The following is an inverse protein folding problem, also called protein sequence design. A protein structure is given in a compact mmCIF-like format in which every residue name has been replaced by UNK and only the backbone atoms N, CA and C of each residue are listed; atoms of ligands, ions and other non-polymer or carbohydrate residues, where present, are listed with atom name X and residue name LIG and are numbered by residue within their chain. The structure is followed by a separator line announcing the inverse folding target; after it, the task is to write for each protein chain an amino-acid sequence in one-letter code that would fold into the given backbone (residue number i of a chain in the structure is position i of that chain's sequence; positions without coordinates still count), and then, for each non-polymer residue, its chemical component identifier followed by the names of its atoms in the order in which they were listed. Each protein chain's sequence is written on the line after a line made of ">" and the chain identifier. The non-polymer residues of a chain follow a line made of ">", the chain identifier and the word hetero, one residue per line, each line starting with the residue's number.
data_IF_620443349776
#
_entry.id   IF_620443349776
#
_cell.length_a   1.000
_cell.length_b   1.000
_cell.length_c   1.000
_cell.angle_alpha   90.00
_cell.angle_beta   90.00
_cell.angle_gamma   90.00
#
_symmetry.space_group_name_H-M   'P 1'
#
loop_
_entity.id
_entity.type
_entity.pdbx_description
1 polymer ?
#
# COMPACT_ATOMS: atom_id res chain seq x y z
N UNK A 1 -27.03 1.10 32.81
CA UNK A 1 -26.71 1.40 33.55
C UNK A 1 -26.83 2.51 34.93
N UNK A 2 -26.89 1.35 36.10
CA UNK A 2 -27.36 2.40 37.47
C UNK A 2 -26.39 3.32 37.63
N UNK A 3 -26.70 4.66 37.88
CA UNK A 3 -26.00 5.74 38.61
C UNK A 3 -26.34 6.11 39.11
N UNK A 4 -25.59 6.49 41.21
CA UNK A 4 -25.75 7.26 41.84
C UNK A 4 -26.40 8.52 41.69
N UNK A 5 -27.82 8.57 41.49
CA UNK A 5 -28.08 10.22 41.40
C UNK A 5 -28.01 10.47 43.22
N UNK A 6 -27.86 12.04 43.03
CA UNK A 6 -28.02 12.71 44.37
C UNK A 6 -28.31 14.33 44.07
N UNK A 7 -29.44 14.93 44.44
CA UNK A 7 -30.21 15.77 44.41
C UNK A 7 -28.99 17.36 45.43
N UNK A 8 -27.81 17.53 44.77
CA UNK A 8 -27.30 18.73 45.61
C UNK A 8 -28.14 20.31 45.46
N UNK A 9 -29.13 20.68 46.54
CA UNK A 9 -29.74 21.81 46.46
C UNK A 9 -28.83 22.90 46.65
N UNK A 10 -29.01 24.20 45.95
CA UNK A 10 -27.91 25.16 45.99
C UNK A 10 -29.40 26.14 47.22
N UNK A 11 -28.68 26.31 48.19
CA UNK A 11 -29.52 27.26 48.99
C UNK A 11 -28.94 28.55 48.68
N UNK A 12 -29.50 29.49 47.70
CA UNK A 12 -29.51 30.77 46.86
C UNK A 12 -29.72 31.77 48.62
N UNK A 13 -30.04 31.99 49.35
CA UNK A 13 -30.20 32.30 50.41
C UNK A 13 -31.38 33.32 50.22
N UNK A 14 -32.27 33.28 49.41
CA UNK A 14 -33.63 34.16 48.91
C UNK A 14 -34.53 33.38 49.07
N UNK A 15 -34.89 32.00 49.27
CA UNK A 15 -35.87 31.27 49.83
C UNK A 15 -35.96 30.72 47.93
N UNK A 16 -36.22 30.54 47.26
CA UNK A 16 -36.11 29.81 46.32
C UNK A 16 -35.24 28.86 45.99
N UNK A 17 -35.83 27.18 45.99
CA UNK A 17 -35.38 26.22 45.46
C UNK A 17 -34.84 25.62 44.34
N UNK A 18 -34.08 26.31 43.73
CA UNK A 18 -33.59 25.35 42.47
C UNK A 18 -32.96 24.32 42.39
N UNK A 19 -33.64 22.83 42.04
CA UNK A 19 -33.20 22.24 41.97
C UNK A 19 -32.39 21.50 40.94
N UNK A 20 -31.28 21.34 41.30
CA UNK A 20 -30.23 20.62 40.20
C UNK A 20 -29.58 19.30 40.39
N UNK A 21 -29.81 18.66 39.04
CA UNK A 21 -29.38 17.42 39.28
C UNK A 21 -27.93 16.99 39.42
N UNK A 22 -27.23 16.95 40.31
CA UNK A 22 -25.37 16.62 40.00
C UNK A 22 -25.50 14.96 39.36
N UNK A 23 -24.95 14.97 37.80
CA UNK A 23 -24.90 13.53 37.91
C UNK A 23 -23.33 13.42 37.56
N UNK A 24 -22.91 12.77 39.19
CA UNK A 24 -21.70 12.42 39.49
C UNK A 24 -20.74 10.70 38.40
N UNK A 25 -20.14 11.03 37.57
CA UNK A 25 -20.09 9.60 37.07
C UNK A 25 -18.72 9.35 37.85
N UNK A 26 -18.18 7.98 38.49
CA UNK A 26 -17.30 7.89 38.88
C UNK A 26 -16.43 6.55 38.04
N UNK A 27 -15.84 6.58 36.99
CA UNK A 27 -14.95 6.14 36.12
C UNK A 27 -13.85 4.67 37.10
N UNK A 28 -14.37 3.80 37.08
CA UNK A 28 -13.14 2.63 37.38
C UNK A 28 -12.62 1.56 36.99
N UNK A 29 -12.75 1.86 35.01
CA UNK A 29 -12.23 0.75 34.38
C UNK A 29 -11.55 1.11 33.69
N UNK A 30 -9.97 0.10 34.03
CA UNK A 30 -8.48 0.64 33.55
C UNK A 30 -8.91 0.71 32.04
N UNK A 31 -7.76 1.48 31.42
CA UNK A 31 -7.84 1.15 29.85
C UNK A 31 -7.10 -0.07 29.42
N UNK A 32 -8.15 -0.48 28.37
CA UNK A 32 -7.61 -1.45 27.11
C UNK A 32 -7.37 -1.77 25.81
N UNK A 33 -5.84 -2.03 25.60
CA UNK A 33 -5.47 -1.71 23.95
C UNK A 33 -6.66 -2.73 23.59
N UNK A 34 -7.04 -1.79 22.11
CA UNK A 34 -7.91 -3.29 20.97
C UNK A 34 -7.28 -3.01 19.95
N UNK A 35 -6.14 -3.11 19.79
CA UNK A 35 -5.41 -2.96 18.32
C UNK A 35 -4.72 -3.16 18.14
N UNK A 36 -3.13 -3.23 17.32
CA UNK A 36 -1.96 -2.90 17.36
C UNK A 36 -2.27 -3.08 15.93
N UNK A 37 -1.21 -2.04 15.37
CA UNK A 37 -1.29 -1.80 13.95
C UNK A 37 0.47 -1.55 13.55
N UNK A 38 1.12 -1.90 12.78
CA UNK A 38 2.18 -1.67 11.84
C UNK A 38 1.85 -1.25 10.98
N UNK A 39 3.25 0.39 10.65
CA UNK A 39 3.67 1.05 9.96
C UNK A 39 2.34 2.21 9.76
N UNK A 40 2.54 2.65 11.04
CA UNK A 40 1.09 3.38 11.45
C UNK A 40 1.51 4.68 11.76
N UNK A 41 2.04 5.91 11.98
CA UNK A 41 2.25 6.83 12.18
C UNK A 41 1.74 8.08 12.65
N UNK A 42 1.06 9.61 13.16
CA UNK A 42 0.94 10.12 13.55
C UNK A 42 0.64 11.53 12.96
N UNK A 43 0.28 11.78 12.26
CA UNK A 43 0.37 13.30 11.33
C UNK A 43 -0.01 14.12 12.37
N UNK A 44 0.23 15.21 13.11
CA UNK A 44 -0.48 15.95 13.96
C UNK A 44 -0.66 16.99 13.58
N UNK A 45 -0.28 17.61 12.22
CA UNK A 45 -0.33 18.73 11.32
C UNK A 45 -2.01 18.51 10.25
N UNK A 46 -2.07 17.06 10.12
CA UNK A 46 -3.69 16.55 9.42
C UNK A 46 -3.94 15.63 10.00
N UNK A 47 -4.05 15.81 11.43
CA UNK A 47 -4.53 14.99 12.91
C UNK A 47 -5.26 13.69 12.02
N UNK A 48 -4.21 12.44 11.55
CA UNK A 48 -4.69 11.43 10.02
C UNK A 48 -3.64 10.63 10.93
N UNK A 49 -3.88 9.03 10.22
CA UNK A 49 -2.87 8.29 10.26
C UNK A 49 -1.72 8.32 8.71
N UNK A 50 -0.87 8.68 9.18
CA UNK A 50 0.20 8.56 7.94
C UNK A 50 0.99 6.47 7.75
N UNK A 51 1.60 6.86 7.00
CA UNK A 51 2.63 5.34 6.58
C UNK A 51 3.82 6.08 6.90
N UNK A 52 4.04 5.16 8.26
CA UNK A 52 5.67 5.27 7.99
C UNK A 52 6.26 3.92 8.72
N UNK A 53 7.41 2.88 7.55
CA UNK A 53 7.60 1.67 8.37
C UNK A 53 8.12 1.49 9.56
N UNK A 54 8.88 2.89 9.94
CA UNK A 54 9.31 2.67 11.52
C UNK A 54 8.37 2.93 12.53
N UNK A 55 7.16 2.95 12.49
CA UNK A 55 6.43 3.06 13.20
C UNK A 55 5.36 2.05 13.94
N UNK A 56 4.61 1.61 14.65
CA UNK A 56 3.32 1.10 15.40
C UNK A 56 2.60 1.68 16.35
N UNK A 57 1.34 1.84 15.78
CA UNK A 57 0.39 2.57 16.22
C UNK A 57 -0.51 1.41 17.60
N UNK A 58 -0.70 1.53 18.57
CA UNK A 58 -1.87 1.23 19.41
C UNK A 58 -2.71 1.97 19.87
N UNK A 59 -4.29 1.02 19.73
CA UNK A 59 -5.52 1.95 19.84
C UNK A 59 -5.92 1.17 20.90
N UNK A 60 -6.69 2.23 21.89
CA UNK A 60 -7.22 1.67 23.06
C UNK A 60 -8.54 2.16 23.40
N UNK A 61 -9.45 1.35 24.07
CA UNK A 61 -11.12 1.96 24.09
C UNK A 61 -11.49 2.99 24.91
N UNK A 62 -10.51 3.82 25.36
CA UNK A 62 -10.58 5.14 26.12
C UNK A 62 -9.24 5.89 26.09
N UNK A 63 -9.68 7.31 26.33
CA UNK A 63 -8.65 8.20 26.08
C UNK A 63 -7.44 8.47 27.39
N UNK A 64 -6.09 7.93 27.12
CA UNK A 64 -5.28 8.09 28.09
C UNK A 64 -5.26 9.51 28.10
N UNK A 65 -4.18 9.49 29.66
CA UNK A 65 -3.50 10.83 30.14
C UNK A 65 -1.89 10.80 29.72
N UNK A 66 -1.73 11.59 28.83
CA UNK A 66 -0.17 11.69 28.12
C UNK A 66 0.80 12.23 28.76
N UNK A 67 0.43 12.57 30.29
CA UNK A 67 1.89 12.58 31.22
C UNK A 67 2.08 11.43 31.67
N UNK A 68 1.37 9.43 31.46
CA UNK A 68 1.42 8.58 32.14
C UNK A 68 2.56 7.87 30.72
N UNK A 69 2.38 8.46 29.85
CA UNK A 69 2.86 7.35 28.65
C UNK A 69 4.24 7.89 27.87
N UNK A 70 5.17 7.08 28.25
CA UNK A 70 6.62 7.18 27.68
C UNK A 70 7.35 6.38 27.04
N UNK A 71 8.18 6.09 26.42
CA UNK A 71 8.70 5.15 25.32
C UNK A 71 9.17 4.04 26.26
N UNK A 72 9.45 4.11 27.34
CA UNK A 72 9.73 3.24 28.79
C UNK A 72 8.68 2.14 28.96
N UNK A 73 7.53 2.55 28.50
CA UNK A 73 6.83 1.57 29.13
C UNK A 73 6.14 0.38 28.05
N UNK A 74 6.74 0.64 27.05
CA UNK A 74 6.46 -0.26 25.53
C UNK A 74 8.09 -1.08 25.69
N UNK A 75 7.72 -2.28 24.53
CA UNK A 75 8.35 -2.91 24.13
C UNK A 75 8.05 -3.24 22.38
N UNK A 76 8.85 -3.45 21.66
CA UNK A 76 8.66 -3.74 20.25
C UNK A 76 9.32 -5.06 19.91
N UNK A 77 8.80 -6.06 20.01
CA UNK A 77 9.25 -7.07 19.45
C UNK A 77 8.87 -8.01 18.59
N UNK A 78 9.11 -9.31 17.79
CA UNK A 78 8.54 -10.10 16.95
C UNK A 78 9.12 -10.11 15.44
N UNK A 79 8.55 -11.18 14.43
CA UNK A 79 9.07 -11.50 13.38
C UNK A 79 9.33 -10.04 12.60
N UNK A 80 10.78 -10.04 11.97
CA UNK A 80 11.11 -8.93 11.27
C UNK A 80 10.73 -7.82 11.88
N UNK A 81 11.19 -7.48 13.17
CA UNK A 81 11.52 -5.97 14.20
C UNK A 81 12.90 -6.55 14.07
N UNK A 82 13.30 -5.22 13.31
CA UNK A 82 14.59 -4.81 13.08
C UNK A 82 15.29 -4.39 13.89
N UNK A 83 14.34 -3.69 14.44
CA UNK A 83 14.96 -2.69 16.00
C UNK A 83 13.81 -2.75 17.39
N UNK A 84 13.98 -2.95 18.42
CA UNK A 84 13.08 -2.80 19.56
C UNK A 84 13.43 -1.51 20.00
N UNK A 85 14.08 -0.49 19.64
CA UNK A 85 14.60 1.04 20.19
C UNK A 85 13.40 1.55 19.87
N UNK A 86 12.79 2.26 21.08
CA UNK A 86 11.49 3.63 20.47
C UNK A 86 11.88 4.91 20.56
N UNK A 87 12.39 5.36 19.49
CA UNK A 87 12.66 6.98 19.58
C UNK A 87 11.35 8.15 19.81
N UNK A 88 10.07 7.81 19.50
CA UNK A 88 9.36 8.89 19.35
C UNK A 88 8.34 7.96 20.20
N UNK A 89 7.14 8.65 21.51
CA UNK A 89 6.15 8.16 21.27
C UNK A 89 5.11 9.24 21.68
N UNK A 90 3.85 9.36 20.86
CA UNK A 90 3.20 10.59 20.82
C UNK A 90 1.44 9.90 21.09
N UNK A 91 0.82 10.74 21.52
CA UNK A 91 -0.66 10.31 21.42
C UNK A 91 -1.74 11.63 20.15
N UNK A 92 -2.45 10.27 19.67
CA UNK A 92 -3.00 10.90 18.59
C UNK A 92 -4.36 10.57 18.50
N UNK A 93 -4.91 10.77 17.67
CA UNK A 93 -6.55 10.73 17.45
C UNK A 93 -7.28 11.99 16.63
N UNK A 94 -8.37 11.89 16.47
CA UNK A 94 -9.11 13.01 16.00
C UNK A 94 -10.16 13.30 16.42
N UNK A 95 -11.08 14.59 16.63
CA UNK A 95 -12.17 14.82 17.76
C UNK A 95 -12.16 14.16 18.89
N UNK A 96 -13.37 13.09 18.69
CA UNK A 96 -13.65 12.34 20.00
C UNK A 96 -12.74 11.20 20.37
N UNK A 97 -11.88 11.31 19.83
CA UNK A 97 -10.63 10.06 19.70
C UNK A 97 -9.47 10.09 20.38
N UNK A 98 -9.32 11.75 20.45
CA UNK A 98 -7.94 12.26 20.67
C UNK A 98 -7.34 11.62 22.14
N UNK A 99 -6.17 10.56 22.04
CA UNK A 99 -5.79 9.95 22.40
C UNK A 99 -6.30 8.79 23.73
N UNK A 100 -6.55 8.34 22.03
CA UNK A 100 -7.44 6.85 22.31
C UNK A 100 -6.15 5.83 21.59
N UNK A 101 -5.45 6.78 21.02
CA UNK A 101 -3.90 5.84 20.11
C UNK A 101 -2.72 6.24 20.72
N UNK A 102 -1.94 5.56 20.74
CA UNK A 102 -0.70 5.45 21.02
C UNK A 102 0.24 5.33 19.80
N UNK A 103 1.61 6.18 19.35
CA UNK A 103 2.02 5.93 18.29
C UNK A 103 3.46 5.90 18.98
N UNK A 104 4.16 4.52 18.38
CA UNK A 104 5.31 4.07 18.83
C UNK A 104 6.29 4.57 17.31
N UNK A 105 7.29 5.84 17.90
CA UNK A 105 8.43 5.51 16.55
C UNK A 105 9.26 4.81 16.62
N UNK A 106 9.89 3.75 16.11
CA UNK A 106 11.15 2.55 16.24
C UNK A 106 12.28 3.30 15.53
N UNK A 107 13.81 3.35 15.90
CA UNK A 107 15.13 3.52 15.15
C UNK A 107 15.25 3.28 14.28
N UNK A 108 14.30 2.09 13.46
CA UNK A 108 14.63 1.53 12.02
C UNK A 108 13.40 0.81 11.22
N UNK A 109 13.09 0.72 10.44
CA UNK A 109 12.31 0.55 9.67
C UNK A 109 11.69 -0.87 10.09
N UNK A 110 10.85 -1.43 10.21
CA UNK A 110 10.02 -2.96 9.85
C UNK A 110 10.70 -3.80 8.74
N UNK A 111 10.84 -4.57 8.92
CA UNK A 111 11.24 -5.77 7.33
C UNK A 111 10.40 -6.01 7.29
N UNK A 112 10.64 -6.75 5.92
CA UNK A 112 9.61 -7.78 5.57
C UNK A 112 8.63 -8.61 5.78
N UNK A 113 7.54 -8.43 5.86
CA UNK A 113 6.72 -9.21 6.37
C UNK A 113 6.59 -9.36 8.21
N UNK A 114 7.25 -8.23 7.99
CA UNK A 114 7.02 -8.02 10.08
C UNK A 114 5.90 -8.63 10.66
N UNK A 115 5.88 -8.91 11.81
CA UNK A 115 5.07 -9.14 12.65
C UNK A 115 5.37 -8.43 14.15
N UNK A 116 4.76 -7.10 14.62
CA UNK A 116 5.20 -6.85 15.51
C UNK A 116 4.35 -6.83 17.09
N UNK A 117 4.95 -7.50 17.82
CA UNK A 117 3.99 -7.49 19.39
C UNK A 117 4.70 -6.40 19.67
N UNK A 118 3.30 -5.54 20.53
CA UNK A 118 3.99 -4.41 21.76
C UNK A 118 3.71 -4.98 22.77
N UNK A 119 4.45 -4.95 24.18
CA UNK A 119 4.47 -5.18 25.00
C UNK A 119 3.91 -3.66 26.27
N UNK A 120 3.27 -3.94 27.35
CA UNK A 120 3.15 -2.75 28.06
C UNK A 120 4.03 -3.71 29.10
N UNK A 121 5.73 -2.38 29.82
CA UNK A 121 5.93 -3.00 30.78
C UNK A 121 6.53 -2.62 31.84
N UNK A 122 6.05 -1.35 31.49
CA UNK A 122 5.61 -0.19 32.56
C UNK A 122 4.22 0.37 32.94
N UNK A 123 3.58 1.42 32.87
CA UNK A 123 2.12 1.81 33.37
C UNK A 123 1.57 2.95 32.26
N UNK A 124 0.10 2.63 32.09
CA UNK A 124 -0.47 4.19 31.67
C UNK A 124 -1.95 3.99 32.39
N UNK A 125 -2.21 5.09 32.31
CA UNK A 125 -3.61 5.57 32.96
C UNK A 125 -4.43 6.33 32.22
N UNK A 126 -6.05 6.43 32.30
CA UNK A 126 -6.72 7.05 31.47
C UNK A 126 -6.72 8.19 32.18
N UNK A 127 -7.71 9.33 31.92
CA UNK A 127 -7.85 10.80 32.18
C UNK A 127 -8.25 10.61 33.77
N UNK A 128 -9.55 9.43 34.45
CA UNK A 128 -9.65 9.23 35.35
C UNK A 128 -8.47 8.64 36.21
N UNK A 129 -7.68 8.34 36.30
CA UNK A 129 -6.71 7.59 37.15
C UNK A 129 -6.91 6.31 36.89
N UNK A 130 -7.35 5.43 36.17
CA UNK A 130 -7.49 4.24 36.32
C UNK A 130 -5.94 3.46 35.37
N UNK A 131 -5.29 2.72 35.78
CA UNK A 131 -3.90 2.52 35.28
C UNK A 131 -3.95 1.00 34.81
N UNK A 132 -3.69 0.76 33.64
CA UNK A 132 -3.12 -0.56 32.82
C UNK A 132 -1.90 -0.81 33.23
N UNK A 133 -1.70 -1.91 33.98
CA UNK A 133 -0.27 -2.31 33.93
C UNK A 133 -0.39 -4.03 33.92
N UNK A 134 1.51 -4.14 34.05
CA UNK A 134 1.61 -5.83 33.62
C UNK A 134 0.81 -6.60 35.33
N UNK A 135 0.38 -7.82 35.13
CA UNK A 135 -0.48 -8.76 36.40
C UNK A 135 1.57 -9.01 36.80
N UNK A 136 1.34 -8.85 38.09
CA UNK A 136 2.69 -10.13 39.30
C UNK A 136 3.19 -11.19 37.89
N UNK A 137 2.42 -12.02 37.63
CA UNK A 137 2.61 -12.77 36.59
C UNK A 137 3.50 -12.85 34.99
N UNK A 138 3.15 -11.76 34.85
CA UNK A 138 3.49 -10.93 33.42
C UNK A 138 4.71 -10.84 33.87
N UNK A 139 6.05 -11.24 34.38
CA UNK A 139 7.43 -11.10 34.07
C UNK A 139 7.97 -10.22 33.12
N UNK A 140 7.37 -10.23 32.36
CA UNK A 140 7.77 -9.85 31.07
C UNK A 140 7.09 -8.69 30.52
N UNK A 141 6.29 -8.43 30.73
CA UNK A 141 5.41 -7.48 30.46
C UNK A 141 3.98 -7.58 29.88
N UNK A 142 3.28 -7.37 29.83
CA UNK A 142 1.49 -7.60 29.26
C UNK A 142 1.35 -7.39 28.00
N UNK A 143 1.05 -8.55 27.38
CA UNK A 143 0.86 -8.28 25.86
C UNK A 143 -0.18 -7.48 25.20
N UNK A 144 -0.16 -6.05 24.44
CA UNK A 144 -0.76 -5.24 24.41
C UNK A 144 -1.64 -6.35 22.75
N UNK A 145 -1.02 -6.87 21.97
CA UNK A 145 -1.31 -7.14 20.60
C UNK A 145 -0.25 -7.80 19.68
N UNK A 146 -0.31 -8.31 18.70
CA UNK A 146 0.59 -8.56 18.13
C UNK A 146 -0.32 -7.72 16.32
N UNK A 147 0.35 -7.47 14.88
CA UNK A 147 0.30 -6.78 14.32
C UNK A 147 0.55 -7.49 13.03
N UNK A 148 0.41 -7.35 11.67
CA UNK A 148 1.10 -7.43 10.44
C UNK A 148 1.73 -6.15 10.30
N UNK A 149 3.34 -5.77 9.79
CA UNK A 149 3.05 -4.95 9.70
C UNK A 149 3.02 -3.48 8.50
N UNK A 150 1.67 -3.91 7.98
CA UNK A 150 1.17 -2.69 6.79
C UNK A 150 1.77 -2.14 6.44
N UNK A 151 3.61 -2.46 6.35
CA UNK A 151 4.23 -2.02 4.87
C UNK A 151 3.81 -2.10 3.96
N UNK A 152 3.88 -1.29 2.67
CA UNK A 152 3.37 -1.79 1.63
C UNK A 152 4.30 -1.98 0.48
N UNK A 153 4.19 -3.12 -0.46
CA UNK A 153 5.35 -3.07 -1.13
C UNK A 153 5.90 -1.88 -2.22
N UNK A 154 7.17 -1.64 -2.12
CA UNK A 154 7.78 -0.75 -3.13
C UNK A 154 8.22 -1.03 -4.49
N UNK A 155 7.78 -0.89 -5.01
CA UNK A 155 8.43 -2.00 -6.59
C UNK A 155 9.20 -0.86 -7.49
N UNK A 156 10.47 -1.49 -7.50
CA UNK A 156 11.31 -0.85 -8.61
C UNK A 156 12.24 -2.24 -9.32
N UNK A 157 12.93 -1.09 -9.96
CA UNK A 157 13.82 -1.87 -11.66
C UNK A 157 13.12 -2.83 -12.43
N UNK A 158 11.82 -2.00 -12.84
CA UNK A 158 11.34 -2.92 -13.91
C UNK A 158 11.77 -2.68 -15.35
N UNK A 159 11.88 -3.75 -15.92
CA UNK A 159 12.11 -3.67 -16.86
C UNK A 159 11.48 -4.34 -18.33
N UNK A 160 11.74 -4.38 -19.42
CA UNK A 160 11.40 -5.24 -20.47
C UNK A 160 12.84 -5.44 -21.26
N UNK A 161 12.81 -6.68 -21.58
CA UNK A 161 13.99 -6.97 -22.20
C UNK A 161 14.22 -6.61 -23.97
N UNK A 162 13.19 -6.42 -24.49
CA UNK A 162 12.67 -5.94 -25.76
C UNK A 162 12.06 -4.72 -25.92
N UNK A 163 12.23 -3.47 -26.12
CA UNK A 163 11.71 -2.23 -26.19
C UNK A 163 10.62 -2.30 -27.39
N UNK A 164 10.67 -3.56 -28.31
CA UNK A 164 9.99 -3.54 -29.91
C UNK A 164 10.00 -4.93 -29.78
N UNK A 165 8.71 -5.42 -29.51
CA UNK A 165 7.78 -6.47 -30.09
C UNK A 165 7.54 -6.64 -31.53
N UNK A 166 7.86 -7.63 -32.30
CA UNK A 166 7.25 -8.24 -33.47
C UNK A 166 5.98 -9.17 -33.24
N UNK A 167 5.04 -8.83 -34.02
CA UNK A 167 4.02 -9.71 -34.15
C UNK A 167 4.43 -11.15 -34.07
N UNK A 168 3.83 -11.85 -33.06
CA UNK A 168 4.54 -12.69 -32.33
C UNK A 168 5.15 -13.29 -30.99
N UNK A 169 6.04 -11.84 -31.31
CA UNK A 169 7.05 -11.77 -30.93
C UNK A 169 7.36 -11.92 -28.95
N UNK A 170 8.00 -12.00 -28.54
CA UNK A 170 8.09 -12.29 -27.04
C UNK A 170 8.83 -11.00 -26.44
N UNK A 171 8.60 -10.28 -25.04
CA UNK A 171 9.42 -9.81 -24.15
C UNK A 171 9.64 -10.32 -22.72
N UNK A 172 10.43 -9.98 -21.88
CA UNK A 172 10.66 -10.74 -20.71
C UNK A 172 10.40 -9.19 -19.88
N UNK A 173 9.50 -9.38 -18.67
CA UNK A 173 9.16 -8.30 -17.70
C UNK A 173 10.37 -8.98 -16.62
N UNK A 174 10.60 -8.09 -15.84
CA UNK A 174 11.24 -7.88 -14.26
C UNK A 174 11.00 -6.83 -13.88
N UNK A 175 11.07 -6.98 -12.14
CA UNK A 175 10.94 -6.10 -11.73
C UNK A 175 10.96 -7.13 -9.88
N UNK A 176 11.49 -6.07 -9.12
CA UNK A 176 12.04 -5.90 -7.40
C UNK A 176 11.03 -5.54 -6.59
N UNK A 177 10.94 -5.97 -5.34
CA UNK A 177 10.11 -4.96 -4.45
C UNK A 177 11.29 -5.47 -3.21
N UNK A 178 10.71 -4.21 -2.05
CA UNK A 178 11.44 -4.19 -0.88
C UNK A 178 10.48 -5.33 0.17
N UNK A 179 9.78 -5.29 0.02
CA UNK A 179 8.28 -6.53 0.36
C UNK A 179 8.71 -7.99 -0.42
N UNK A 180 8.26 -8.86 0.81
CA UNK A 180 8.05 -10.20 -0.07
C UNK A 180 6.75 -10.27 -0.74
N UNK A 181 6.19 -11.04 -2.11
CA UNK A 181 5.90 -10.37 -2.63
C UNK A 181 4.95 -11.79 -2.93
N UNK A 182 3.72 -11.98 -2.91
CA UNK A 182 2.77 -13.27 -2.57
C UNK A 182 1.50 -13.50 -4.30
N UNK A 183 0.99 -14.60 -4.07
CA UNK A 183 -0.75 -14.96 -4.78
C UNK A 183 -0.02 -14.41 -6.08
N UNK A 184 0.93 -15.42 -6.91
CA UNK A 184 1.12 -14.77 -8.37
C UNK A 184 0.77 -16.32 -9.52
N UNK A 185 0.62 -15.65 -10.46
CA UNK A 185 -0.11 -16.55 -11.82
C UNK A 185 -1.50 -16.55 -11.62
N UNK A 186 -2.39 -15.44 -11.12
CA UNK A 186 -3.42 -15.36 -10.81
C UNK A 186 -3.73 -14.27 -12.35
N UNK A 187 -4.79 -14.98 -12.63
CA UNK A 187 -5.59 -13.82 -13.99
C UNK A 187 -6.63 -13.51 -13.24
N UNK A 188 -6.65 -11.86 -13.17
CA UNK A 188 -7.34 -10.92 -12.65
C UNK A 188 -8.78 -11.28 -11.87
N UNK A 189 -9.44 -12.48 -12.97
CA UNK A 189 -10.90 -12.18 -12.56
C UNK A 189 -11.38 -13.43 -11.13
N UNK A 190 -10.50 -14.07 -10.41
CA UNK A 190 -10.35 -14.98 -9.42
C UNK A 190 -9.77 -14.69 -8.00
N UNK A 191 -8.61 -14.20 -8.02
CA UNK A 191 -8.09 -13.63 -6.88
C UNK A 191 -6.87 -12.56 -7.21
N UNK A 192 -7.24 -11.84 -6.42
CA UNK A 192 -5.93 -9.98 -6.96
C UNK A 192 -4.21 -10.35 -6.40
N UNK A 193 -3.57 -10.89 -7.10
CA UNK A 193 -2.49 -11.53 -7.03
C UNK A 193 -1.04 -9.85 -7.29
N UNK A 194 -0.04 -10.65 -7.64
CA UNK A 194 0.96 -9.80 -7.64
C UNK A 194 1.19 -9.92 -9.37
N UNK A 195 1.23 -8.97 -10.46
CA UNK A 195 0.97 -9.03 -11.95
C UNK A 195 1.37 -7.61 -12.23
N UNK A 196 1.74 -7.88 -13.52
CA UNK A 196 1.86 -6.78 -14.77
C UNK A 196 0.73 -6.07 -15.39
N UNK A 197 0.66 -5.05 -15.17
CA UNK A 197 -0.69 -4.30 -16.12
C UNK A 197 -0.56 -3.73 -17.17
N UNK A 198 -0.94 -4.00 -18.31
CA UNK A 198 -0.68 -3.39 -19.64
C UNK A 198 -1.77 -2.27 -20.32
N UNK A 199 -1.68 -0.84 -20.55
CA UNK A 199 -2.78 0.19 -20.86
C UNK A 199 -1.93 0.65 -22.23
N UNK A 200 -2.79 0.89 -23.50
CA UNK A 200 -2.86 1.69 -24.40
C UNK A 200 -3.15 0.72 -25.56
N UNK A 201 -2.55 0.94 -26.79
CA UNK A 201 -2.94 0.15 -28.32
C UNK A 201 -3.43 1.40 -28.90
N UNK A 202 -3.03 1.23 -30.58
CA UNK A 202 -3.47 2.04 -31.45
C UNK A 202 -5.06 3.25 -31.53
N UNK A 203 -5.20 3.64 -32.26
CA UNK A 203 -6.19 4.55 -32.67
C UNK A 203 -7.61 4.24 -32.46
N UNK A 204 -7.95 2.92 -32.62
CA UNK A 204 -9.06 2.32 -32.25
C UNK A 204 -9.35 1.34 -30.91
N UNK A 205 -8.49 1.38 -29.50
CA UNK A 205 -8.66 1.07 -28.92
C UNK A 205 -9.39 2.56 -27.98
N UNK A 206 -11.07 2.07 -28.57
CA UNK A 206 -11.70 2.95 -27.52
C UNK A 206 -11.64 2.89 -25.74
N UNK A 207 -12.26 3.80 -25.06
CA UNK A 207 -11.57 4.51 -23.78
C UNK A 207 -11.79 3.58 -22.63
N UNK A 208 -12.24 2.60 -23.06
CA UNK A 208 -11.74 1.09 -22.18
C UNK A 208 -10.22 0.64 -21.64
N UNK A 209 -9.51 1.32 -22.51
CA UNK A 209 -7.80 1.19 -22.86
C UNK A 209 -7.33 2.05 -21.02
N UNK A 210 -8.00 2.31 -20.75
CA UNK A 210 -7.63 3.00 -19.25
C UNK A 210 -7.82 2.31 -18.18
N UNK A 211 -6.75 1.37 -17.91
CA UNK A 211 -6.92 0.14 -16.48
C UNK A 211 -7.03 1.31 -15.47
N UNK A 212 -7.51 1.34 -14.60
CA UNK A 212 -7.83 1.74 -13.20
C UNK A 212 -6.95 1.08 -12.44
N UNK A 213 -5.99 1.69 -12.26
CA UNK A 213 -4.98 1.53 -10.99
C UNK A 213 -5.72 1.07 -9.78
N UNK A 214 -7.13 0.89 -9.72
CA UNK A 214 -7.34 0.85 -7.97
C UNK A 214 -7.65 -0.62 -7.92
N UNK A 215 -7.73 -0.97 -9.27
CA UNK A 215 -7.83 -2.57 -9.80
C UNK A 215 -9.47 -2.79 -9.06
N UNK A 216 -10.23 -2.31 -10.05
CA UNK A 216 -11.94 -2.52 -10.12
C UNK A 216 -12.34 -2.89 -11.87
N UNK A 217 -11.53 -2.84 -12.46
CA UNK A 217 -12.46 -3.16 -13.64
C UNK A 217 -11.21 -3.95 -14.79
N UNK A 218 -11.22 -4.78 -15.68
CA UNK A 218 -10.66 -4.55 -17.16
C UNK A 218 -9.91 -5.70 -17.50
N UNK A 219 -9.77 -6.63 -18.68
CA UNK A 219 -8.99 -7.60 -18.94
C UNK A 219 -7.33 -6.71 -19.59
N UNK A 220 -6.37 -7.07 -18.60
CA UNK A 220 -5.51 -6.12 -19.07
C UNK A 220 -3.75 -6.33 -18.53
N UNK A 221 -4.27 -7.74 -17.96
CA UNK A 221 -3.35 -7.83 -16.89
C UNK A 221 -2.02 -9.13 -17.61
N UNK A 222 -0.91 -9.02 -17.01
CA UNK A 222 0.07 -10.45 -17.73
C UNK A 222 0.16 -10.72 -15.98
N UNK A 223 -0.07 -12.19 -16.27
CA UNK A 223 0.63 -13.05 -15.40
C UNK A 223 2.48 -12.96 -14.71
N UNK A 224 2.70 -12.83 -13.69
CA UNK A 224 3.87 -12.84 -12.98
C UNK A 224 4.74 -13.90 -12.70
N UNK A 225 5.99 -14.60 -12.15
CA UNK A 225 5.97 -16.00 -11.38
C UNK A 225 7.13 -15.36 -10.71
N UNK A 226 7.23 -15.33 -9.39
CA UNK A 226 8.52 -14.56 -8.28
C UNK A 226 9.54 -15.65 -8.77
N UNK A 227 10.56 -15.12 -9.09
CA UNK A 227 11.69 -15.97 -8.64
C UNK A 227 12.56 -16.14 -7.47
N UNK A 228 12.12 -14.94 -6.34
CA UNK A 228 12.14 -15.25 -5.38
C UNK A 228 10.94 -14.55 -4.51
N UNK A 229 10.72 -14.04 -3.31
CA UNK A 229 9.77 -13.24 -2.58
C UNK A 229 10.16 -12.23 -3.00
N UNK A 230 11.09 -11.88 -3.32
CA UNK A 230 11.21 -10.12 -3.67
C UNK A 230 11.36 -9.44 -5.00
N UNK A 231 11.31 -10.65 -5.95
CA UNK A 231 11.44 -10.54 -7.72
C UNK A 231 10.06 -11.13 -8.33
N UNK A 232 10.24 -10.49 -9.17
CA UNK A 232 9.10 -10.78 -10.29
C UNK A 232 9.34 -10.83 -11.55
N UNK A 233 8.89 -12.19 -12.59
CA UNK A 233 8.99 -12.25 -13.95
C UNK A 233 8.11 -12.61 -15.05
N UNK A 234 7.68 -11.96 -15.92
CA UNK A 234 6.43 -12.27 -16.50
C UNK A 234 6.70 -12.39 -18.10
N UNK A 235 6.21 -12.30 -18.90
CA UNK A 235 6.53 -12.52 -20.24
C UNK A 235 5.05 -11.65 -21.30
N UNK A 236 5.82 -10.70 -21.52
CA UNK A 236 4.64 -9.85 -22.92
C UNK A 236 4.75 -10.73 -24.14
N UNK A 237 3.48 -10.91 -24.77
CA UNK A 237 3.53 -11.39 -26.33
C UNK A 237 2.37 -10.97 -27.05
N UNK A 238 3.25 -10.88 -28.03
CA UNK A 238 1.81 -9.79 -29.36
C UNK A 238 1.57 -11.15 -30.33
N UNK A 239 -0.25 -10.73 -30.45
CA UNK A 239 -0.52 -11.30 -31.75
C UNK A 239 -1.57 -12.60 -31.00
N UNK A 240 -1.37 -13.62 -30.21
CA UNK A 240 -2.19 -14.54 -29.45
C UNK A 240 -3.10 -14.11 -28.66
N UNK A 241 -4.44 -14.25 -29.09
CA UNK A 241 -5.64 -14.55 -27.87
C UNK A 241 -5.34 -15.62 -27.28
N UNK A 242 -4.42 -16.54 -27.26
CA UNK A 242 -4.46 -17.96 -26.44
C UNK A 242 -3.42 -17.64 -25.32
N UNK A 243 -3.48 -16.69 -24.79
CA UNK A 243 -2.63 -16.92 -23.44
C UNK A 243 -3.20 -15.48 -22.61
N UNK A 244 -4.33 -15.06 -23.32
CA UNK A 244 -4.71 -13.86 -22.26
C UNK A 244 -4.10 -12.72 -21.52
N UNK A 245 -3.01 -12.54 -22.89
CA UNK A 245 -2.47 -10.85 -23.05
C UNK A 245 -3.11 -10.12 -24.09
N UNK A 246 -3.54 -8.68 -23.76
CA UNK A 246 -4.53 -8.21 -24.07
C UNK A 246 -3.49 -7.48 -25.88
N UNK A 247 -2.19 -7.25 -26.04
CA UNK A 247 -1.75 -7.03 -27.07
C UNK A 247 -1.85 -7.67 -28.57
N UNK A 248 -3.26 -7.60 -29.01
CA UNK A 248 -3.88 -7.88 -30.35
C UNK A 248 -3.57 -7.03 -31.15
N UNK A 249 -2.83 -5.73 -30.84
CA UNK A 249 -3.64 -4.57 -32.02
C UNK A 249 -1.59 -4.03 -31.63
N UNK A 250 -1.50 -3.91 -33.08
CA UNK A 250 -0.12 -2.48 -32.93
C UNK A 250 -0.63 -1.07 -32.21
N UNK A 251 0.85 -0.80 -31.78
CA UNK A 251 0.12 0.46 -31.31
C UNK A 251 1.74 0.89 -29.85
N UNK A 252 1.06 1.67 -29.12
CA UNK A 252 2.23 1.85 -28.15
C UNK A 252 1.25 1.74 -26.38
N UNK A 253 2.17 0.53 -26.05
CA UNK A 253 1.88 0.32 -24.74
C UNK A 253 2.52 0.81 -23.27
N UNK A 254 1.35 0.99 -22.12
CA UNK A 254 2.55 1.38 -21.35
C UNK A 254 2.30 0.23 -20.08
N UNK A 255 3.18 -0.20 -19.10
CA UNK A 255 3.52 -1.37 -18.34
C UNK A 255 3.34 -0.56 -16.42
N UNK A 256 2.57 -0.99 -16.11
CA UNK A 256 2.49 -0.79 -14.62
C UNK A 256 2.87 -2.54 -13.68
N UNK A 257 3.47 -2.56 -12.78
CA UNK A 257 3.72 -3.41 -11.63
C UNK A 257 2.85 -3.35 -10.73
N UNK A 258 2.10 -4.49 -10.58
CA UNK A 258 1.24 -3.92 -8.95
C UNK A 258 1.86 -5.40 -8.47
N UNK A 259 2.42 -5.11 -7.06
CA UNK A 259 3.04 -6.20 -6.06
C UNK A 259 2.21 -6.37 -4.73
N UNK A 260 1.53 -7.45 -4.11
CA UNK A 260 0.74 -8.03 -3.23
C UNK A 260 1.66 -8.92 -1.95
N UNK A 261 1.66 -8.41 -1.14
CA UNK A 261 2.07 -8.64 0.11
C UNK A 261 1.39 -9.98 1.07
N UNK A 262 1.50 -10.53 1.98
CA UNK A 262 1.40 -11.69 2.79
C UNK A 262 -0.03 -11.03 3.55
N UNK A 263 0.31 -9.46 3.88
CA UNK A 263 -0.92 -9.00 4.67
C UNK A 263 -1.79 -8.46 3.24
N UNK A 264 -1.80 -8.43 2.37
CA UNK A 264 -3.06 -7.77 1.11
C UNK A 264 -2.71 -6.85 1.12
N UNK A 265 -1.40 -5.70 1.46
CA UNK A 265 -1.18 -4.34 1.39
C UNK A 265 -1.01 -4.65 -0.46
N UNK A 266 -0.98 -3.56 -1.12
CA UNK A 266 -0.74 -3.34 -2.30
C UNK A 266 0.57 -2.31 -3.07
N UNK A 267 1.13 -2.52 -3.16
CA UNK A 267 2.43 -1.40 -3.86
C UNK A 267 2.16 -1.16 -5.30
N UNK A 268 2.08 -0.47 -6.25
CA UNK A 268 2.02 -0.29 -7.41
C UNK A 268 3.93 0.26 -7.87
N UNK A 269 4.09 -0.37 -8.74
CA UNK A 269 5.45 0.75 -9.48
C UNK A 269 5.29 0.96 -10.89
N UNK A 270 5.91 2.36 -11.03
CA UNK A 270 5.44 2.70 -12.68
C UNK A 270 7.14 1.95 -12.93
N UNK A 271 6.35 1.11 -14.24
CA UNK A 271 6.88 0.58 -15.40
C UNK A 271 6.76 1.50 -16.96
N UNK A 272 7.30 2.70 -16.79
CA UNK A 272 6.81 3.37 -18.19
C UNK A 272 8.05 2.60 -19.50
N UNK A 273 8.14 2.18 -20.04
CA UNK A 273 8.45 1.92 -21.21
C UNK A 273 7.99 0.49 -22.23
N UNK A 274 7.21 1.00 -23.06
CA UNK A 274 7.14 -0.08 -24.97
C UNK A 274 7.09 0.91 -25.35
N UNK A 275 7.98 0.90 -26.40
CA UNK A 275 7.44 1.87 -27.64
C UNK A 275 7.43 0.68 -28.86
N UNK A 276 7.09 1.52 -29.99
CA UNK A 276 6.58 0.02 -30.98
C UNK A 276 7.63 -0.06 -32.14
N UNK A 277 7.59 -1.93 -32.60
CA UNK A 277 8.72 -1.91 -33.74
C UNK A 277 7.58 -2.11 -34.76
N UNK A 278 7.77 -0.84 -35.06
CA UNK A 278 6.56 -0.52 -36.86
C UNK A 278 8.45 -1.09 -37.72
N UNK A 279 8.76 -1.95 -38.16
CA UNK A 279 9.76 -2.35 -38.73
C UNK A 279 9.55 -3.01 -39.82
N UNK A 280 8.25 -3.52 -38.99
CA UNK A 280 7.41 -4.82 -40.69
C UNK A 280 6.56 -3.62 -41.38
N UNK A 281 6.17 -2.96 -40.80
CA UNK A 281 5.57 -1.68 -42.08
C UNK A 281 5.85 -1.26 -42.70
N UNK A 282 7.33 -1.41 -42.88
CA UNK A 282 8.11 -0.70 -43.86
C UNK A 282 8.65 -1.88 -45.04
N UNK A 283 8.23 -3.42 -44.77
CA UNK A 283 9.21 -4.46 -45.49
C UNK A 283 8.02 -4.69 -46.54
N UNK A 284 7.03 -4.11 -46.93
CA UNK A 284 5.98 -4.64 -47.88
C UNK A 284 5.78 -3.45 -48.97
N UNK A 285 6.14 -2.42 -49.45
CA UNK A 285 6.01 -1.96 -50.55
C UNK A 285 7.89 -1.51 -51.73
N UNK A 286 7.91 -2.52 -51.60
CA UNK A 286 9.20 -2.40 -52.34
C UNK A 286 9.25 -3.89 -53.60
N UNK A 287 7.70 -4.45 -53.83
CA UNK A 287 7.93 -4.99 -55.34
C UNK A 287 7.96 -3.95 -56.38
N UNK A 288 9.44 -4.31 -56.90
CA UNK A 288 9.56 -3.50 -57.99
C UNK A 288 8.86 -3.82 -59.15
N UNK A 289 8.01 -2.55 -59.01
CA UNK A 289 7.53 -2.73 -60.52
C UNK A 289 7.76 -2.23 -61.59
N UNK A 290 8.47 -3.59 -62.07
CA UNK A 290 9.02 -3.43 -63.82
C UNK A 290 8.22 -3.13 -64.44
N UNK A 291 7.97 -1.86 -64.85
CA UNK A 291 7.16 -0.94 -66.10
C UNK A 291 7.13 0.58 -65.68
N UNK A 292 8.42 0.93 -66.66
CA UNK A 292 8.36 2.04 -67.67
C UNK A 292 9.90 2.38 -67.79
N UNK A 293 10.87 2.21 -68.88
CA UNK A 293 12.04 2.54 -69.44
C UNK A 293 12.01 1.70 -69.97
N UNK A 294 11.47 1.75 -71.47
CA UNK A 294 11.67 1.32 -73.07
C UNK A 294 10.41 2.76 -73.81
N UNK A 295 10.96 3.38 -74.03
CA UNK A 295 12.23 4.01 -75.39
C UNK A 295 12.28 5.04 -75.41
N UNK A 296 14.13 5.73 -76.17
CA UNK A 296 14.46 5.46 -77.12
C UNK A 296 14.40 7.63 -77.26
N UNK A 297 15.48 7.90 -77.19
CA UNK A 297 16.41 8.91 -77.70
C UNK A 297 15.75 10.16 -78.53
N UNK A 298 15.68 10.79 -77.69
CA UNK A 298 15.64 12.34 -78.37
C UNK A 298 16.51 13.67 -77.63
N UNK A 299 17.77 13.63 -77.72
CA UNK A 299 18.70 14.39 -78.60
C UNK A 299 19.09 15.81 -77.86
N UNK A 300 20.26 15.78 -77.15
CA UNK A 300 20.72 17.07 -77.38
C UNK A 300 22.17 16.78 -77.66
N UNK A 301 23.25 17.88 -78.14
CA UNK A 301 24.45 17.72 -78.24
C UNK A 301 25.92 17.30 -79.33
N UNK A 302 25.83 17.76 -80.43
CA UNK A 302 26.72 18.71 -81.19
C UNK A 302 27.92 18.37 -81.93
N UNK A 303 28.36 18.75 -82.80
CA UNK A 303 29.82 18.83 -83.74
C UNK A 303 29.60 17.56 -85.11
N UNK A 304 29.69 18.20 -86.13
CA UNK A 304 30.27 18.89 -87.00
C UNK A 304 29.67 20.10 -88.14
#
# INVERSE_FOLDING_TARGET
>A
LAGNSKTVGTDDHNGTFTTGTLDLRIDTQAPAATAVTGAKAWSAGDKKDVTNNASVKISFDESLDEATVAASDFTVSGVGVTSSTIETVTLGGKDGTTGMSVYLGLAADLGPNAKPKVKLVGQVSDLAGNVLKPATSETTGKTLGTSTDGVKPTLSGGAVSSALIKKSGKSDITFSSNENLTKTGVAYAAARGTYASVSGGGEDSGTAGLVTLDGTGDAGNVAVTLSNPKSAKGTLKHGTAEDGVPMTKTGIYGLASVGRDAADNIGVGGITKVIEDVSASFASDGTADDDLITTGVAADDSIV
#
